data_IF_880701259969
#
_entry.id   IF_880701259969
#
_cell.length_a   1.000
_cell.length_b   1.000
_cell.length_c   1.000
_cell.angle_alpha   90.00
_cell.angle_beta   90.00
_cell.angle_gamma   90.00
#
_symmetry.space_group_name_H-M   'P 1'
#
loop_
_entity.id
_entity.type
_entity.pdbx_description
1 polymer ?
#
# COMPACT_ATOMS: atom_id res chain seq x y z
N UNK A 1 -25.23 -17.63 -27.22
CA UNK A 1 -25.45 -17.36 -25.36
C UNK A 1 -25.16 -16.05 -25.35
N UNK A 2 -25.77 -15.32 -25.34
CA UNK A 2 -25.94 -13.91 -24.38
C UNK A 2 -24.75 -13.96 -23.48
N UNK A 3 -23.64 -13.17 -23.78
CA UNK A 3 -22.66 -12.92 -22.73
C UNK A 3 -23.00 -12.66 -21.86
N UNK A 4 -23.13 -13.51 -20.34
CA UNK A 4 -23.86 -12.57 -19.22
C UNK A 4 -22.62 -11.18 -18.70
N UNK A 5 -23.25 -10.04 -18.57
CA UNK A 5 -22.90 -8.73 -18.71
C UNK A 5 -21.42 -9.30 -17.30
N UNK A 6 -20.32 -8.93 -17.58
CA UNK A 6 -19.34 -9.08 -16.67
C UNK A 6 -19.45 -8.64 -14.76
N UNK A 7 -20.14 -9.33 -14.04
CA UNK A 7 -20.57 -8.83 -12.63
C UNK A 7 -18.69 -8.77 -11.93
N UNK A 8 -18.88 -7.66 -11.20
CA UNK A 8 -17.85 -6.76 -10.38
C UNK A 8 -18.08 -7.93 -9.38
N UNK A 9 -16.50 -8.09 -9.19
CA UNK A 9 -16.51 -9.69 -7.76
C UNK A 9 -16.55 -9.37 -6.76
N UNK A 10 -16.69 -8.01 -6.04
CA UNK A 10 -17.55 -7.64 -4.74
C UNK A 10 -18.66 -8.20 -5.07
N UNK A 11 -19.40 -7.83 -5.42
CA UNK A 11 -20.91 -8.61 -6.13
C UNK A 11 -21.07 -9.55 -6.38
N UNK A 12 -20.30 -10.36 -7.15
CA UNK A 12 -20.47 -11.84 -6.65
C UNK A 12 -20.37 -12.49 -5.66
N UNK A 13 -19.16 -12.06 -4.88
CA UNK A 13 -18.92 -12.76 -3.72
C UNK A 13 -19.91 -12.27 -2.89
N UNK A 14 -20.64 -10.96 -2.34
CA UNK A 14 -21.72 -10.93 -1.22
C UNK A 14 -23.38 -11.49 -2.01
N UNK A 15 -23.61 -12.17 -3.45
CA UNK A 15 -24.21 -12.79 -3.39
C UNK A 15 -23.93 -14.47 -3.13
N UNK A 16 -22.97 -14.76 -3.29
CA UNK A 16 -22.28 -16.33 -3.14
C UNK A 16 -22.53 -16.47 -1.44
N UNK A 17 -22.31 -15.41 -0.44
CA UNK A 17 -22.27 -15.25 0.50
C UNK A 17 -23.84 -15.60 0.99
N UNK A 18 -24.86 -14.38 0.91
CA UNK A 18 -25.81 -14.67 0.67
C UNK A 18 -27.20 -16.17 0.55
N UNK A 19 -26.60 -16.05 -0.81
CA UNK A 19 -27.49 -17.52 -1.15
C UNK A 19 -26.80 -19.08 -1.03
N UNK A 20 -25.55 -18.86 -0.69
CA UNK A 20 -24.53 -20.11 -0.46
C UNK A 20 -24.09 -20.21 1.29
N UNK A 21 -23.47 -19.48 1.75
CA UNK A 21 -22.92 -19.48 3.16
C UNK A 21 -23.85 -19.08 3.96
N UNK A 22 -24.46 -17.70 4.28
CA UNK A 22 -25.05 -17.61 5.47
C UNK A 22 -26.34 -18.85 5.44
N UNK A 23 -27.11 -19.17 4.65
CA UNK A 23 -27.96 -20.06 4.99
C UNK A 23 -27.05 -21.65 5.42
N UNK A 24 -25.94 -22.05 5.07
CA UNK A 24 -24.95 -23.09 5.50
C UNK A 24 -24.77 -23.04 6.89
N UNK A 25 -24.50 -21.67 7.70
CA UNK A 25 -23.64 -21.21 8.84
C UNK A 25 -25.23 -21.31 9.80
N UNK A 26 -25.98 -20.81 9.27
CA UNK A 26 -27.86 -20.73 9.49
C UNK A 26 -28.13 -22.34 9.95
N UNK A 27 -28.03 -23.17 9.07
CA UNK A 27 -28.01 -24.72 9.66
C UNK A 27 -27.21 -25.32 10.17
N UNK A 28 -26.05 -25.28 9.73
CA UNK A 28 -24.93 -26.42 10.22
C UNK A 28 -24.13 -25.57 11.24
N UNK A 29 -24.28 -24.17 11.75
CA UNK A 29 -23.54 -23.83 12.72
C UNK A 29 -24.49 -22.44 13.63
N UNK A 30 -25.73 -22.79 13.84
CA UNK A 30 -26.58 -21.90 14.48
C UNK A 30 -26.27 -21.05 15.42
N UNK A 31 -24.73 -21.51 16.12
CA UNK A 31 -24.14 -20.62 17.33
C UNK A 31 -23.46 -19.98 17.61
N UNK A 32 -22.47 -20.70 16.38
CA UNK A 32 -21.62 -19.36 15.88
C UNK A 32 -21.68 -18.38 14.83
N UNK A 33 -21.14 -17.55 16.43
CA UNK A 33 -20.60 -16.10 15.18
C UNK A 33 -19.51 -15.86 14.81
N UNK A 34 -19.88 -15.48 13.44
CA UNK A 34 -18.46 -15.01 12.37
C UNK A 34 -19.09 -13.88 11.77
N UNK A 35 -17.76 -13.43 11.16
CA UNK A 35 -17.58 -12.56 10.24
C UNK A 35 -17.57 -12.99 8.71
N UNK A 36 -17.48 -12.27 7.67
CA UNK A 36 -17.43 -13.09 6.45
C UNK A 36 -17.34 -11.57 5.31
N UNK A 37 -16.39 -11.88 4.97
CA UNK A 37 -15.69 -10.72 3.74
C UNK A 37 -14.52 -11.01 2.90
N UNK A 38 -15.12 -9.92 1.94
CA UNK A 38 -13.84 -10.46 0.49
C UNK A 38 -12.77 -9.95 1.32
N UNK A 39 -11.40 -10.17 1.57
CA UNK A 39 -10.74 -9.40 2.11
C UNK A 39 -8.84 -10.27 1.28
N UNK A 40 -8.11 -9.84 1.13
CA UNK A 40 -6.65 -10.52 0.83
C UNK A 40 -6.69 -9.81 -0.66
N UNK A 41 -5.68 -11.03 -1.02
CA UNK A 41 -5.27 -10.38 -2.95
C UNK A 41 -6.58 -10.62 -3.80
N UNK A 42 -6.24 -9.67 -4.87
CA UNK A 42 -7.30 -9.45 -6.31
C UNK A 42 -7.76 -7.82 -6.46
N UNK A 43 -7.92 -7.58 -7.65
CA UNK A 43 -8.14 -6.35 -8.35
C UNK A 43 -9.84 -5.89 -7.87
N UNK A 44 -10.49 -7.48 -8.01
CA UNK A 44 -11.94 -6.58 -7.16
C UNK A 44 -12.13 -5.71 -5.81
N UNK A 45 -11.31 -6.71 -5.36
CA UNK A 45 -10.69 -5.94 -3.68
C UNK A 45 -10.93 -4.63 -3.70
N UNK A 46 -10.24 -4.33 -4.60
CA UNK A 46 -9.91 -2.78 -5.14
C UNK A 46 -10.76 -2.18 -5.69
N UNK A 47 -11.79 -2.69 -6.27
CA UNK A 47 -12.91 -2.72 -6.98
C UNK A 47 -12.62 -2.67 -8.34
N UNK A 48 -11.25 -2.70 -9.00
CA UNK A 48 -10.68 -2.17 -10.28
C UNK A 48 -10.98 -3.44 -11.28
N UNK A 49 -11.68 -4.58 -11.16
CA UNK A 49 -11.50 -5.96 -11.70
C UNK A 49 -12.22 -5.75 -13.33
N UNK A 50 -11.56 -5.83 -13.98
CA UNK A 50 -12.44 -5.85 -15.17
C UNK A 50 -12.68 -7.49 -15.98
N UNK A 51 -13.16 -8.04 -17.21
CA UNK A 51 -13.45 -9.26 -17.24
C UNK A 51 -11.58 -9.49 -17.87
N UNK A 52 -10.50 -8.89 -18.32
CA UNK A 52 -9.34 -9.54 -18.46
C UNK A 52 -8.66 -9.79 -17.23
N UNK A 53 -9.38 -9.13 -16.22
CA UNK A 53 -8.69 -9.42 -14.99
C UNK A 53 -9.10 -10.13 -14.62
N UNK A 54 -10.13 -11.00 -14.60
CA UNK A 54 -11.10 -12.13 -13.65
C UNK A 54 -9.52 -13.67 -14.08
N UNK A 55 -8.64 -13.49 -14.53
CA UNK A 55 -8.24 -14.82 -14.91
C UNK A 55 -7.39 -15.32 -13.02
N UNK A 56 -6.92 -14.17 -12.88
CA UNK A 56 -5.74 -14.42 -11.08
C UNK A 56 -7.26 -14.06 -10.23
N UNK A 57 -6.70 -15.03 -9.22
CA UNK A 57 -7.42 -14.16 -7.90
C UNK A 57 -9.00 -13.89 -7.81
N UNK A 58 -9.49 -13.98 -8.58
CA UNK A 58 -11.01 -13.50 -9.11
C UNK A 58 -12.14 -14.77 -9.02
N UNK A 59 -13.12 -14.38 -8.67
CA UNK A 59 -14.32 -15.45 -8.25
C UNK A 59 -14.93 -15.81 -7.53
N UNK A 60 -15.81 -16.29 -7.06
CA UNK A 60 -17.05 -16.39 -5.92
C UNK A 60 -16.45 -17.24 -4.96
N UNK A 61 -16.11 -16.23 -3.84
CA UNK A 61 -15.29 -16.62 -2.32
C UNK A 61 -15.87 -15.70 -1.54
N UNK A 62 -15.48 -16.16 -0.10
CA UNK A 62 -15.60 -15.19 1.14
C UNK A 62 -14.41 -15.92 2.38
N UNK A 63 -13.84 -14.60 3.13
CA UNK A 63 -13.41 -15.34 4.00
C UNK A 63 -14.38 -15.31 4.94
N UNK A 64 -14.01 -16.48 6.01
CA UNK A 64 -14.85 -16.74 7.63
C UNK A 64 -14.14 -16.68 8.80
N UNK A 65 -14.45 -15.29 9.19
CA UNK A 65 -13.94 -15.47 10.60
C UNK A 65 -14.21 -15.28 11.89
N UNK A 66 -13.82 -15.82 12.68
CA UNK A 66 -14.55 -17.03 14.15
C UNK A 66 -13.67 -16.45 14.67
N UNK A 67 -14.22 -16.41 16.24
CA UNK A 67 -13.47 -15.87 17.51
C UNK A 67 -12.60 -16.52 17.78
N UNK A 68 -11.43 -16.39 18.60
CA UNK A 68 -10.48 -16.90 18.96
C UNK A 68 -10.56 -18.01 19.45
N UNK A 69 -11.40 -18.47 20.66
CA UNK A 69 -12.54 -18.89 21.15
C UNK A 69 -12.83 -19.97 21.07
N UNK A 70 -13.02 -20.07 19.55
CA UNK A 70 -14.28 -20.95 18.24
C UNK A 70 -12.50 -21.62 17.45
N UNK A 71 -11.78 -21.42 17.92
CA UNK A 71 -10.46 -22.05 17.22
C UNK A 71 -10.45 -23.40 16.09
N UNK A 72 -10.64 -23.98 17.62
CA UNK A 72 -11.14 -25.56 17.13
C UNK A 72 -12.43 -26.36 16.33
N UNK A 73 -13.19 -25.06 15.78
CA UNK A 73 -14.05 -24.99 14.60
C UNK A 73 -13.97 -24.69 13.63
N UNK A 74 -12.61 -24.40 13.28
CA UNK A 74 -11.93 -24.04 11.91
C UNK A 74 -11.73 -25.13 11.42
N UNK A 75 -10.99 -26.12 11.26
CA UNK A 75 -10.58 -27.06 10.68
C UNK A 75 -11.66 -27.75 10.41
N UNK A 76 -12.94 -28.60 11.48
CA UNK A 76 -14.13 -28.95 10.67
C UNK A 76 -15.10 -27.76 9.70
N UNK A 77 -14.96 -26.79 10.28
CA UNK A 77 -15.67 -25.51 9.04
C UNK A 77 -14.91 -25.82 7.38
N UNK A 78 -13.70 -25.64 7.76
CA UNK A 78 -13.19 -25.74 6.26
C UNK A 78 -13.50 -26.62 5.49
N UNK A 79 -13.36 -28.30 5.62
CA UNK A 79 -13.69 -29.31 5.48
C UNK A 79 -14.90 -29.33 4.98
N UNK A 80 -16.31 -28.59 5.33
CA UNK A 80 -17.55 -28.50 5.44
C UNK A 80 -17.67 -27.43 4.45
N UNK A 81 -17.07 -26.53 4.02
CA UNK A 81 -16.99 -25.40 2.87
C UNK A 81 -17.07 -25.93 1.94
N UNK A 82 -15.49 -26.82 1.80
CA UNK A 82 -14.88 -27.67 0.84
C UNK A 82 -16.19 -28.34 0.31
N UNK A 83 -16.84 -28.85 0.93
CA UNK A 83 -18.02 -29.86 0.67
C UNK A 83 -19.31 -29.25 -0.34
N UNK A 84 -19.40 -27.95 0.53
CA UNK A 84 -20.61 -27.24 0.17
C UNK A 84 -20.30 -26.46 -1.24
N UNK A 85 -19.43 -26.24 -1.44
CA UNK A 85 -18.95 -25.22 -2.84
C UNK A 85 -19.51 -25.86 -3.69
N UNK A 86 -20.25 -25.31 -4.50
CA UNK A 86 -20.90 -25.73 -5.68
C UNK A 86 -20.01 -25.85 -7.14
N UNK A 87 -19.75 -26.69 -8.35
CA UNK A 87 -18.97 -26.40 -8.93
C UNK A 87 -19.10 -24.92 -9.76
N UNK A 88 -20.16 -24.67 -9.55
CA UNK A 88 -20.47 -23.26 -10.35
C UNK A 88 -21.01 -22.36 -9.87
N UNK A 89 -20.89 -21.16 -9.61
CA UNK A 89 -22.06 -20.04 -9.16
C UNK A 89 -22.55 -19.01 -9.77
N UNK A 90 -23.29 -18.70 -10.37
CA UNK A 90 -24.14 -17.82 -11.65
C UNK A 90 -22.92 -17.92 -13.04
N UNK A 91 -22.72 -18.85 -13.19
CA UNK A 91 -21.52 -19.15 -14.24
C UNK A 91 -20.21 -19.03 -14.19
N UNK A 92 -20.08 -18.37 -13.18
CA UNK A 92 -18.52 -18.55 -12.67
C UNK A 92 -17.70 -19.90 -11.94
N UNK A 93 -16.58 -20.66 -11.96
CA UNK A 93 -16.28 -21.58 -11.10
C UNK A 93 -16.17 -21.17 -10.17
N UNK A 94 -16.54 -21.97 -8.89
CA UNK A 94 -16.29 -21.95 -7.93
C UNK A 94 -14.85 -22.83 -7.51
N UNK A 95 -13.70 -22.43 -7.42
CA UNK A 95 -12.10 -23.01 -6.72
C UNK A 95 -12.55 -23.64 -5.34
N UNK A 96 -12.23 -24.19 -4.98
CA UNK A 96 -12.45 -25.33 -3.51
C UNK A 96 -10.83 -24.61 -2.84
N UNK A 97 -11.72 -24.63 -1.55
CA UNK A 97 -10.24 -23.89 -1.11
C UNK A 97 -9.97 -22.37 -1.13
N UNK A 98 -11.03 -21.50 -1.65
CA UNK A 98 -10.59 -20.06 -2.25
C UNK A 98 -11.94 -19.75 -0.98
N UNK A 99 -12.74 -20.53 -0.65
CA UNK A 99 -13.59 -19.84 0.65
C UNK A 99 -13.29 -20.39 1.67
N UNK A 100 -12.42 -19.38 2.64
CA UNK A 100 -11.62 -19.73 3.87
C UNK A 100 -11.84 -19.41 5.10
N UNK A 101 -11.79 -20.64 6.06
CA UNK A 101 -12.28 -20.18 8.06
C UNK A 101 -10.77 -19.84 8.19
N UNK A 102 -10.91 -18.72 9.21
CA UNK A 102 -9.61 -18.29 9.90
C UNK A 102 -10.23 -17.53 11.36
N UNK A 103 -9.29 -17.24 11.79
CA UNK A 103 -9.35 -15.72 13.10
C UNK A 103 -8.80 -14.61 12.62
N UNK A 104 -8.84 -13.52 12.64
CA UNK A 104 -8.21 -12.21 12.10
C UNK A 104 -7.00 -12.83 12.68
N UNK A 105 -6.39 -12.68 13.61
CA UNK A 105 -4.74 -12.88 13.80
C UNK A 105 -4.16 -13.41 12.99
N UNK A 106 -5.06 -14.81 12.63
CA UNK A 106 -4.00 -16.07 11.81
C UNK A 106 -4.39 -15.20 10.22
N UNK A 107 -5.46 -14.65 10.04
CA UNK A 107 -5.47 -14.33 8.74
C UNK A 107 -3.76 -12.93 8.43
N UNK A 108 -3.86 -11.73 9.48
CA UNK A 108 -2.99 -11.03 9.54
C UNK A 108 -1.82 -10.87 9.77
N UNK A 109 -1.56 -12.65 10.58
CA UNK A 109 -0.23 -13.05 10.47
C UNK A 109 0.46 -13.68 9.35
N UNK A 110 -0.62 -14.32 8.93
CA UNK A 110 -0.57 -14.95 7.39
C UNK A 110 -0.02 -13.77 6.20
N UNK A 111 -0.82 -12.83 6.15
CA UNK A 111 -0.54 -12.11 5.28
C UNK A 111 0.19 -10.88 5.21
N UNK A 112 0.89 -10.78 6.27
CA UNK A 112 1.43 -9.62 7.25
C UNK A 112 3.14 -9.97 7.44
N UNK A 113 2.85 -11.74 7.64
CA UNK A 113 4.51 -12.51 8.04
C UNK A 113 4.94 -11.63 9.14
N UNK A 114 4.33 -11.24 9.97
CA UNK A 114 4.46 -10.94 11.30
C UNK A 114 3.52 -10.99 12.55
N UNK A 115 3.76 -10.81 14.29
CA UNK A 115 2.79 -11.05 15.26
C UNK A 115 1.99 -9.70 14.61
N UNK A 116 1.14 -10.09 14.44
CA UNK A 116 0.11 -8.65 14.03
C UNK A 116 -0.41 -8.15 15.59
N UNK A 117 -0.95 -9.26 16.66
CA UNK A 117 -0.64 -8.44 17.97
C UNK A 117 0.32 -7.72 18.57
N UNK A 118 1.22 -7.75 17.98
CA UNK A 118 2.46 -6.86 18.94
C UNK A 118 3.24 -5.99 17.22
N UNK A 119 2.46 -5.52 16.92
CA UNK A 119 3.95 -4.16 15.75
C UNK A 119 4.07 -3.52 16.26
N UNK A 120 5.89 -3.11 15.95
CA UNK A 120 6.65 -2.69 16.31
C UNK A 120 6.42 -1.35 15.42
N UNK A 121 6.87 -0.23 15.67
CA UNK A 121 7.09 0.49 14.84
C UNK A 121 7.61 0.31 13.66
N UNK A 122 8.61 -0.20 13.33
CA UNK A 122 9.49 -0.60 12.15
C UNK A 122 8.95 -1.34 11.25
N UNK A 123 7.89 -2.32 11.78
CA UNK A 123 7.08 -3.44 11.23
C UNK A 123 6.53 -2.76 10.17
N UNK A 124 6.22 -1.50 10.32
CA UNK A 124 5.22 -0.89 9.02
C UNK A 124 5.62 -0.17 8.13
N UNK A 125 7.31 -0.20 8.36
CA UNK A 125 8.16 0.24 7.15
C UNK A 125 8.53 -0.94 6.12
N UNK A 126 8.44 -2.39 7.24
CA UNK A 126 8.62 -3.74 6.22
C UNK A 126 7.32 -3.95 5.36
N UNK A 127 5.94 -3.60 5.67
CA UNK A 127 4.67 -3.56 5.17
C UNK A 127 4.72 -2.95 3.78
N UNK A 128 4.39 -3.52 2.94
CA UNK A 128 3.58 -3.05 1.53
C UNK A 128 2.23 -2.44 1.63
N UNK A 129 2.32 -1.10 1.16
CA UNK A 129 0.85 -1.01 1.15
C UNK A 129 0.31 -1.69 0.18
N UNK A 130 0.59 -2.21 -0.72
CA UNK A 130 -0.27 -3.12 -1.23
C UNK A 130 -1.24 -4.45 -0.50
N UNK A 131 -0.32 -4.51 0.33
CA UNK A 131 -0.83 -5.54 1.57
C UNK A 131 -1.90 -5.00 3.07
N UNK A 132 -1.94 -3.65 3.07
CA UNK A 132 -2.68 -2.83 3.31
C UNK A 132 -3.69 -2.60 3.05
N UNK A 133 -3.97 -2.16 2.05
CA UNK A 133 -5.23 -2.22 0.74
C UNK A 133 -5.87 -3.77 1.15
N UNK A 134 -5.54 -4.61 1.02
CA UNK A 134 -6.04 -5.82 0.78
C UNK A 134 -6.88 -6.15 2.81
N UNK A 135 -6.32 -5.30 3.35
CA UNK A 135 -7.22 -5.64 4.64
C UNK A 135 -7.87 -4.69 4.60
N UNK A 136 -7.88 -3.82 4.08
CA UNK A 136 -8.48 -2.67 4.83
C UNK A 136 -9.83 -1.81 3.22
N UNK A 137 -9.53 -2.59 1.76
CA UNK A 137 -10.30 -2.07 1.37
C UNK A 137 -11.27 -3.80 0.99
N UNK A 138 -12.09 -4.27 -0.15
CA UNK A 138 -12.92 -5.13 0.07
C UNK A 138 -14.27 -4.95 0.40
N UNK A 139 -15.02 -6.12 0.70
CA UNK A 139 -16.30 -5.77 1.63
C UNK A 139 -16.40 -6.67 2.68
N UNK A 140 -17.21 -6.08 3.41
CA UNK A 140 -17.76 -7.04 4.58
C UNK A 140 -19.22 -7.22 4.23
N UNK A 141 -19.66 -8.53 4.65
CA UNK A 141 -20.64 -8.53 4.04
C UNK A 141 -21.45 -9.20 5.23
N UNK A 142 -21.37 -9.65 6.51
CA UNK A 142 -21.61 -9.97 7.90
C UNK A 142 -20.46 -10.14 8.96
N UNK A 143 -20.35 -9.55 9.81
CA UNK A 143 -19.39 -8.65 11.28
C UNK A 143 -20.39 -9.11 12.61
N UNK A 144 -20.45 -10.14 13.26
CA UNK A 144 -21.42 -10.50 14.39
C UNK A 144 -20.70 -9.74 15.74
N UNK A 145 -19.42 -9.55 15.80
CA UNK A 145 -18.64 -9.71 17.21
C UNK A 145 -17.71 -8.32 16.89
N UNK A 146 -17.87 -7.45 15.61
CA UNK A 146 -17.37 -6.53 15.14
C UNK A 146 -15.59 -6.77 14.92
N UNK A 147 -14.96 -7.60 14.98
CA UNK A 147 -13.84 -7.89 14.65
C UNK A 147 -13.47 -7.41 13.58
N UNK A 148 -13.97 -7.56 12.10
CA UNK A 148 -13.13 -6.63 11.18
C UNK A 148 -13.52 -5.15 10.84
N UNK A 149 -14.66 -4.82 11.84
CA UNK A 149 -14.71 -3.27 11.74
C UNK A 149 -13.58 -2.75 13.07
N UNK A 150 -13.14 -3.82 13.83
CA UNK A 150 -11.81 -3.33 14.85
C UNK A 150 -10.98 -3.54 13.85
N UNK A 151 -9.98 -4.51 13.54
CA UNK A 151 -9.60 -4.62 12.39
C UNK A 151 -8.89 -3.50 11.16
N UNK A 152 -10.56 -3.47 10.95
CA UNK A 152 -10.26 -2.14 9.60
C UNK A 152 -9.87 -0.92 10.04
N UNK A 153 -10.53 -0.36 11.27
CA UNK A 153 -9.91 1.04 12.41
C UNK A 153 -8.30 0.81 12.61
N UNK A 154 -8.01 -0.57 13.14
CA UNK A 154 -6.00 -0.06 13.61
C UNK A 154 -5.20 -0.24 12.58
N UNK A 155 -5.66 -0.81 11.22
CA UNK A 155 -5.33 -0.56 9.73
C UNK A 155 -5.39 0.31 8.89
N UNK A 156 -6.38 1.65 9.23
CA UNK A 156 -7.11 2.57 8.56
C UNK A 156 -6.10 3.40 7.89
N UNK A 157 -5.02 3.89 8.40
CA UNK A 157 -3.47 4.41 8.09
C UNK A 157 -2.29 3.83 8.88
N UNK A 158 -1.48 4.60 8.48
CA UNK A 158 0.05 4.41 9.13
C UNK A 158 -0.37 5.16 10.47
N UNK A 159 0.76 4.53 11.24
CA UNK A 159 0.79 5.75 12.92
C UNK A 159 1.77 6.49 12.48
N UNK A 160 1.20 7.80 13.37
CA UNK A 160 1.66 9.35 12.85
C UNK A 160 3.21 9.49 12.82
N UNK A 161 4.17 8.92 13.66
CA UNK A 161 5.30 9.13 13.41
C UNK A 161 6.11 8.22 12.07
N UNK A 162 5.36 7.41 11.91
CA UNK A 162 5.63 6.59 10.58
C UNK A 162 5.30 7.50 9.58
N UNK A 163 4.06 7.99 9.59
CA UNK A 163 3.51 8.68 7.41
C UNK A 163 4.36 9.96 8.16
N UNK A 164 5.14 10.50 8.94
CA UNK A 164 5.65 12.24 9.05
C UNK A 164 7.16 11.28 8.42
N UNK A 165 7.86 10.24 9.05
CA UNK A 165 9.35 9.36 8.63
C UNK A 165 9.08 9.04 7.08
N UNK A 166 8.02 8.81 6.34
CA UNK A 166 7.47 8.57 5.30
C UNK A 166 7.12 9.48 4.46
N UNK A 167 6.76 10.61 5.20
CA UNK A 167 6.42 11.97 3.92
C UNK A 167 7.78 12.78 3.97
N UNK A 168 8.94 12.53 5.10
CA UNK A 168 9.94 13.37 4.74
C UNK A 168 10.66 12.48 3.98
N UNK A 169 10.83 11.07 3.81
CA UNK A 169 11.77 10.48 3.16
C UNK A 169 11.09 10.68 1.15
N UNK A 170 9.98 10.84 1.17
CA UNK A 170 9.20 10.90 0.30
C UNK A 170 9.71 12.41 -0.54
N UNK A 171 9.76 13.84 0.59
CA UNK A 171 10.30 15.01 -0.12
C UNK A 171 11.85 14.98 0.10
N UNK A 172 12.54 14.26 0.67
CA UNK A 172 14.39 14.15 0.47
C UNK A 172 14.77 13.24 -0.76
N UNK A 173 13.36 12.32 -1.05
CA UNK A 173 14.31 11.75 -3.16
C UNK A 173 14.02 12.83 -3.71
N UNK A 174 12.88 13.75 -3.80
CA UNK A 174 12.71 14.61 -4.51
C UNK A 174 13.95 15.64 -4.34
N UNK A 175 13.85 15.99 -3.38
CA UNK A 175 15.63 17.07 -3.02
C UNK A 175 16.66 16.59 -3.65
N UNK A 176 16.74 15.01 -3.77
CA UNK A 176 17.96 14.38 -4.29
C UNK A 176 17.96 14.60 -5.96
N UNK A 177 16.75 14.27 -6.46
CA UNK A 177 16.74 14.27 -8.00
C UNK A 177 16.25 15.13 -8.46
N UNK A 178 15.83 16.45 -8.19
CA UNK A 178 15.31 17.53 -9.12
C UNK A 178 16.15 18.24 -9.37
N UNK A 179 17.56 18.31 -8.59
CA UNK A 179 18.37 19.00 -9.49
C UNK A 179 19.10 18.53 -10.75
N UNK A 180 19.09 16.90 -10.40
CA UNK A 180 19.89 15.52 -11.47
C UNK A 180 19.24 15.84 -12.67
N UNK A 181 17.92 16.10 -13.07
CA UNK A 181 16.97 15.86 -14.05
C UNK A 181 17.26 17.30 -14.65
N UNK A 182 17.49 18.47 -14.36
CA UNK A 182 17.70 19.54 -14.68
C UNK A 182 19.15 19.15 -15.06
N UNK A 183 20.41 18.99 -14.63
CA UNK A 183 21.23 18.77 -15.24
C UNK A 183 22.00 18.15 -16.08
N UNK A 184 21.21 17.04 -16.28
CA UNK A 184 21.07 16.00 -16.71
C UNK A 184 20.93 16.64 -18.71
N UNK A 185 20.05 17.23 -18.29
CA UNK A 185 19.25 17.63 -19.69
C UNK A 185 20.16 18.54 -20.61
N UNK A 186 20.36 19.79 -19.06
CA UNK A 186 21.44 21.15 -19.52
C UNK A 186 22.34 20.32 -19.96
N UNK A 187 23.40 19.40 -19.47
CA UNK A 187 24.34 18.75 -20.53
C UNK A 187 23.94 17.90 -22.07
N UNK A 188 23.00 18.26 -22.19
CA UNK A 188 22.72 17.20 -23.19
C UNK A 188 21.57 16.21 -23.49
N UNK A 189 21.58 15.32 -22.35
CA UNK A 189 21.46 14.10 -21.79
C UNK A 189 20.15 14.58 -21.50
N UNK A 190 19.00 14.23 -22.86
CA UNK A 190 17.59 14.42 -22.01
C UNK A 190 17.14 13.45 -22.01
N UNK A 191 17.60 11.92 -22.53
CA UNK A 191 17.29 10.40 -21.89
C UNK A 191 17.64 10.44 -20.66
N UNK A 192 18.65 10.73 -19.83
CA UNK A 192 19.10 10.56 -18.83
C UNK A 192 17.74 11.73 -17.76
N UNK A 193 17.46 13.03 -18.34
CA UNK A 193 16.92 14.01 -17.50
C UNK A 193 15.43 13.06 -17.42
N UNK A 194 14.61 12.37 -18.85
CA UNK A 194 13.56 11.80 -18.73
C UNK A 194 13.47 10.43 -17.85
N UNK A 195 14.50 9.74 -17.62
CA UNK A 195 14.76 8.49 -16.63
C UNK A 195 14.43 9.09 -15.52
N UNK A 196 14.89 10.55 -14.90
CA UNK A 196 15.14 11.41 -13.78
C UNK A 196 13.42 11.36 -13.79
N UNK A 197 13.20 12.39 -14.56
CA UNK A 197 11.78 12.84 -14.36
C UNK A 197 10.68 11.74 -14.69
N UNK A 198 10.77 10.77 -14.48
CA UNK A 198 9.44 9.54 -14.64
C UNK A 198 10.40 8.93 -13.15
N UNK A 199 11.43 9.27 -12.40
CA UNK A 199 11.07 8.75 -11.29
C UNK A 199 10.59 9.84 -10.18
N UNK A 200 11.04 11.34 -10.39
CA UNK A 200 10.17 12.58 -9.55
C UNK A 200 8.79 12.45 -10.29
N UNK A 201 8.40 12.01 -11.18
CA UNK A 201 6.68 12.25 -11.26
C UNK A 201 5.99 10.77 -10.03
N UNK A 202 6.73 9.36 -10.32
CA UNK A 202 6.28 8.69 -9.16
C UNK A 202 6.25 9.35 -7.90
N UNK A 203 7.31 10.10 -7.15
CA UNK A 203 7.71 10.67 -6.17
C UNK A 203 6.32 11.20 -5.92
N UNK A 204 6.40 11.90 -6.46
CA UNK A 204 5.23 13.26 -6.31
C UNK A 204 3.80 12.57 -6.63
N UNK A 205 3.37 11.53 -7.00
CA UNK A 205 2.18 10.88 -6.79
C UNK A 205 2.06 9.70 -5.53
N UNK A 206 3.32 9.86 -5.12
CA UNK A 206 3.63 8.71 -3.62
C UNK A 206 2.78 9.66 -2.70
N UNK A 207 4.07 10.90 -2.94
CA UNK A 207 3.45 11.88 -1.78
C UNK A 207 1.85 12.20 -1.91
N UNK A 208 1.45 12.40 -3.05
CA UNK A 208 -0.05 12.48 -2.91
C UNK A 208 -1.22 11.29 -2.06
N UNK A 209 -0.53 10.05 -2.10
CA UNK A 209 -1.23 9.19 -1.34
C UNK A 209 -1.26 9.03 -0.02
N UNK A 210 0.21 9.53 0.38
CA UNK A 210 0.39 9.98 1.61
C UNK A 210 0.00 11.13 2.61
N UNK A 211 -0.40 12.21 1.47
CA UNK A 211 -1.23 13.48 2.19
C UNK A 211 -2.42 13.33 1.96
N UNK A 212 -3.48 12.64 1.27
CA UNK A 212 -4.39 12.25 1.21
C UNK A 212 -5.02 11.15 2.07
N UNK A 213 -3.94 10.63 2.56
CA UNK A 213 -3.57 9.71 3.43
C UNK A 213 -4.40 8.39 3.34
N UNK A 214 -4.12 7.84 2.08
CA UNK A 214 -4.53 6.83 1.22
C UNK A 214 -3.10 5.97 0.82
N UNK A 215 -3.30 4.22 0.94
CA UNK A 215 -2.25 3.64 0.53
C UNK A 215 -2.40 3.29 -0.78
N UNK A 216 -1.30 3.19 -1.76
CA UNK A 216 -0.97 3.10 -2.82
C UNK A 216 -1.00 1.42 -3.43
N UNK A 217 -1.47 1.42 -4.55
CA UNK A 217 -1.54 -0.25 -4.83
C UNK A 217 -0.12 -0.39 -5.69
N UNK A 218 -0.48 -1.60 -6.04
CA UNK A 218 0.78 -2.53 -6.81
C UNK A 218 0.83 -1.68 -8.07
N UNK A 219 1.78 -1.90 -8.94
CA UNK A 219 2.09 -0.65 -10.26
C UNK A 219 0.87 -1.02 -11.31
N UNK A 220 0.15 -1.56 -11.51
CA UNK A 220 -0.82 -1.88 -12.38
C UNK A 220 -1.82 -0.73 -12.34
N UNK A 221 -1.92 -0.90 -11.02
CA UNK A 221 -3.45 0.09 -10.42
C UNK A 221 -2.99 1.63 -10.26
N UNK A 222 -1.58 1.84 -10.25
CA UNK A 222 -1.20 3.11 -9.77
C UNK A 222 -1.67 4.43 -10.29
N UNK A 223 -1.45 4.47 -11.73
CA UNK A 223 -1.85 5.59 -12.52
C UNK A 223 -3.41 5.79 -11.62
N UNK A 224 -4.59 4.26 -12.22
CA UNK A 224 -5.63 4.24 -12.43
C UNK A 224 -6.22 4.92 -10.59
N UNK A 225 -5.80 4.35 -9.38
CA UNK A 225 -5.87 5.43 -7.94
C UNK A 225 -5.52 6.26 -8.13
N UNK A 226 -4.24 6.99 -8.60
CA UNK A 226 -3.75 8.12 -8.82
C UNK A 226 -4.90 8.47 -8.82
N UNK A 227 -5.61 9.21 -10.02
CA UNK A 227 -6.73 9.50 -10.61
C UNK A 227 -8.24 8.98 -9.88
N UNK A 228 -7.87 8.73 -8.81
CA UNK A 228 -9.44 8.68 -8.08
C UNK A 228 -8.88 9.72 -6.58
N UNK A 229 -7.98 10.21 -6.29
CA UNK A 229 -7.25 11.23 -5.51
C UNK A 229 -7.82 12.50 -5.74
N UNK A 230 -7.96 13.84 -4.79
CA UNK A 230 -8.62 14.83 -5.14
C UNK A 230 -7.55 15.99 -5.81
N UNK A 231 -6.31 15.85 -5.07
CA UNK A 231 -5.61 16.50 -5.97
C UNK A 231 -5.05 15.76 -7.42
N UNK A 232 -5.92 14.59 -7.94
CA UNK A 232 -5.49 14.38 -9.29
C UNK A 232 -5.84 15.24 -10.40
N UNK A 233 -7.22 15.61 -10.36
CA UNK A 233 -7.27 16.95 -11.65
C UNK A 233 -6.82 18.02 -11.80
N UNK A 234 -5.69 18.51 -10.85
CA UNK A 234 -4.78 19.70 -11.01
C UNK A 234 -3.54 19.03 -11.49
N UNK A 235 -3.04 17.78 -10.79
CA UNK A 235 -2.09 17.34 -11.18
C UNK A 235 -1.56 16.33 -12.10
N UNK A 236 -2.54 15.79 -12.67
CA UNK A 236 -2.56 15.26 -13.71
C UNK A 236 -1.90 15.43 -15.26
N UNK A 237 -2.35 16.33 -15.93
CA UNK A 237 -1.91 17.49 -16.96
C UNK A 237 -0.41 17.85 -17.32
N UNK A 238 0.27 18.07 -15.58
CA UNK A 238 1.41 18.67 -15.50
C UNK A 238 2.29 17.26 -15.15
N UNK A 239 2.12 16.58 -14.25
CA UNK A 239 2.62 14.83 -14.26
C UNK A 239 2.58 14.53 -15.70
N UNK A 240 1.73 14.45 -16.76
CA UNK A 240 1.75 14.23 -18.34
C UNK A 240 2.84 14.87 -18.70
N UNK A 241 3.13 15.91 -18.56
CA UNK A 241 4.00 16.82 -19.48
C UNK A 241 5.37 16.68 -19.23
N UNK A 242 5.45 16.69 -17.80
CA UNK A 242 6.90 15.89 -17.43
C UNK A 242 7.04 15.02 -18.05
N UNK A 243 6.22 13.90 -18.12
CA UNK A 243 6.57 12.32 -18.38
C UNK A 243 6.84 12.52 -19.96
N UNK A 244 6.29 13.43 -21.09
CA UNK A 244 6.26 13.31 -21.87
C UNK A 244 7.24 14.24 -22.81
N UNK A 245 7.46 15.10 -22.03
CA UNK A 245 8.30 16.21 -22.76
C UNK A 245 9.44 15.80 -23.57
N UNK A 246 9.96 16.62 -24.32
CA UNK A 246 11.08 15.96 -25.37
C UNK A 246 12.34 17.27 -24.87
N UNK A 247 11.93 17.91 -24.01
CA UNK A 247 12.86 19.28 -23.56
C UNK A 247 13.14 19.03 -22.20
N UNK A 248 14.26 19.01 -21.18
CA UNK A 248 14.58 19.44 -19.74
C UNK A 248 14.03 20.75 -19.56
N UNK A 249 13.81 21.56 -20.24
CA UNK A 249 12.90 22.83 -19.56
C UNK A 249 11.74 23.11 -19.82
N UNK A 250 11.17 22.21 -20.61
CA UNK A 250 9.32 21.93 -20.61
C UNK A 250 9.23 21.07 -19.41
N UNK A 251 9.90 20.18 -18.84
CA UNK A 251 10.12 19.28 -17.61
C UNK A 251 10.40 19.86 -16.51
N UNK A 252 11.31 21.39 -16.62
CA UNK A 252 10.98 22.53 -15.27
C UNK A 252 9.97 22.67 -14.97
N UNK A 253 9.37 23.61 -16.06
CA UNK A 253 8.04 24.03 -15.77
C UNK A 253 7.08 23.09 -15.08
N UNK A 254 6.88 22.23 -15.96
CA UNK A 254 5.68 21.14 -15.26
C UNK A 254 5.71 20.65 -14.26
N UNK A 255 7.46 20.69 -13.86
CA UNK A 255 7.28 20.29 -11.62
C UNK A 255 7.39 21.34 -11.07
N UNK A 256 7.78 22.49 -11.50
CA UNK A 256 7.58 23.86 -10.64
C UNK A 256 6.14 23.81 -10.60
N UNK A 257 5.28 23.98 -11.68
CA UNK A 257 3.66 24.18 -11.11
C UNK A 257 3.15 22.42 -10.28
N UNK A 258 3.29 21.78 -10.22
CA UNK A 258 3.16 20.43 -9.59
C UNK A 258 3.85 21.03 -8.33
N UNK A 259 5.07 21.24 -8.39
CA UNK A 259 5.58 21.58 -6.82
C UNK A 259 4.89 22.47 -6.05
N UNK A 260 4.02 23.33 -6.63
CA UNK A 260 3.37 24.22 -6.16
C UNK A 260 2.15 23.94 -5.51
N UNK A 261 1.38 22.88 -6.54
CA UNK A 261 0.47 22.07 -5.77
C UNK A 261 0.46 21.10 -4.65
N UNK A 262 1.78 20.91 -4.46
CA UNK A 262 2.16 19.92 -3.74
C UNK A 262 2.69 20.49 -2.27
N UNK A 263 3.04 21.44 -2.24
CA UNK A 263 3.32 22.43 -1.10
C UNK A 263 2.44 22.87 -0.71
N UNK A 264 1.38 23.68 -1.30
CA UNK A 264 -0.06 23.83 -0.73
C UNK A 264 -0.67 22.39 -0.03
N UNK A 265 -0.54 21.52 -0.46
CA UNK A 265 -1.23 20.56 -0.08
C UNK A 265 -0.29 19.74 1.32
N UNK A 266 0.70 20.36 1.40
CA UNK A 266 1.60 19.91 2.69
C UNK A 266 1.47 20.73 3.36
N UNK A 267 1.35 22.20 3.37
CA UNK A 267 0.70 23.07 4.48
C UNK A 267 -0.30 22.95 4.59
N UNK A 268 -1.79 22.44 3.93
CA UNK A 268 -2.78 22.16 4.53
C UNK A 268 -2.66 21.15 5.57
N UNK A 269 -1.88 20.20 5.68
CA UNK A 269 -1.67 19.21 6.77
C UNK A 269 -1.63 19.53 7.95
N UNK A 270 -1.06 21.39 7.88
CA UNK A 270 -0.67 21.34 9.18
C UNK A 270 0.68 21.05 10.17
N UNK A 271 1.63 19.89 9.40
CA UNK A 271 2.32 19.71 10.18
C UNK A 271 3.92 20.11 10.90
N UNK A 272 3.76 21.05 9.80
CA UNK A 272 5.13 22.01 9.57
C UNK A 272 5.11 23.88 9.46
N UNK A 273 5.96 24.28 9.84
CA UNK A 273 5.94 25.71 9.23
C UNK A 273 5.50 25.64 8.06
N UNK A 274 4.85 26.96 7.20
CA UNK A 274 4.58 26.46 6.15
C UNK A 274 5.50 26.71 5.17
N UNK A 275 5.76 26.36 4.06
CA UNK A 275 6.76 25.98 3.29
C UNK A 275 6.63 27.04 1.77
N UNK A 276 7.38 27.28 1.00
CA UNK A 276 7.47 28.45 -0.14
C UNK A 276 6.38 27.42 -0.90
N UNK A 277 5.24 27.97 -1.37
CA UNK A 277 4.69 27.72 -2.53
C UNK A 277 5.61 27.96 -4.01
N UNK A 278 6.81 28.44 -4.54
CA UNK A 278 7.10 28.49 -5.51
C UNK A 278 9.10 28.15 -5.71
N UNK A 279 9.19 27.18 -6.44
CA UNK A 279 10.73 27.16 -6.57
C UNK A 279 11.37 27.94 -6.61
N UNK A 280 12.49 28.12 -5.68
CA UNK A 280 13.54 28.81 -5.67
C UNK A 280 15.16 28.48 -6.93
N UNK A 281 15.79 29.38 -7.12
CA UNK A 281 17.11 29.17 -7.38
C UNK A 281 18.14 27.69 -6.60
N UNK A 282 18.54 26.65 -7.58
CA UNK A 282 19.45 25.74 -6.71
C UNK A 282 20.90 26.49 -6.48
N UNK A 283 21.24 27.02 -5.34
CA UNK A 283 22.15 27.80 -5.39
C UNK A 283 22.20 28.89 -6.37
N UNK A 284 23.48 28.98 -7.06
CA UNK A 284 23.77 29.60 -8.49
C UNK A 284 23.47 29.66 -9.49
N UNK A 285 22.90 28.59 -9.89
CA UNK A 285 22.47 27.98 -10.78
C UNK A 285 21.21 28.38 -11.95
N UNK A 286 21.39 28.06 -13.15
CA UNK A 286 19.79 28.44 -13.77
C UNK A 286 18.74 27.40 -13.87
N UNK A 287 18.42 26.58 -12.46
CA UNK A 287 17.85 25.46 -12.28
C UNK A 287 16.62 25.91 -10.86
N UNK A 288 15.60 25.73 -11.41
CA UNK A 288 14.74 25.64 -10.56
C UNK A 288 13.93 24.63 -9.64
N UNK A 289 14.25 24.73 -8.24
CA UNK A 289 14.07 23.54 -7.57
C UNK A 289 13.33 23.88 -6.28
N UNK A 290 12.34 22.92 -6.00
CA UNK A 290 11.41 22.68 -4.56
C UNK A 290 11.90 22.72 -3.40
N UNK A 291 13.31 22.62 -3.48
CA UNK A 291 14.15 21.88 -2.01
C UNK A 291 13.79 21.23 -1.38
N UNK A 292 13.02 20.12 -1.36
CA UNK A 292 12.21 19.15 -0.94
C UNK A 292 13.28 18.48 0.19
N UNK A 293 14.44 18.54 0.29
CA UNK A 293 15.65 18.42 1.86
C UNK A 293 15.07 19.46 2.81
N UNK A 294 15.15 20.66 2.43
CA UNK A 294 14.12 21.50 3.10
C UNK A 294 12.89 20.92 4.07
N UNK A 295 12.07 20.46 3.45
CA UNK A 295 11.02 20.16 3.80
C UNK A 295 10.43 18.53 4.59
N UNK A 296 11.52 17.64 3.75
CA UNK A 296 12.06 16.47 4.92
C UNK A 296 12.20 16.95 5.87
N UNK A 297 13.37 17.97 6.41
CA UNK A 297 14.01 18.14 7.54
C UNK A 297 13.10 18.65 8.40
N UNK A 298 12.06 19.56 8.36
CA UNK A 298 11.08 20.40 9.17
C UNK A 298 10.27 18.78 9.68
N UNK A 299 9.74 18.04 8.63
CA UNK A 299 9.16 16.83 9.26
C UNK A 299 9.50 15.71 10.27
N UNK A 300 10.96 16.22 9.83
CA UNK A 300 11.47 14.47 11.17
C UNK A 300 11.80 15.53 12.02
N UNK A 301 11.88 16.68 12.11
CA UNK A 301 11.33 17.83 13.78
C UNK A 301 10.02 17.55 14.31
N UNK A 302 9.41 17.57 13.71
CA UNK A 302 7.99 17.09 14.46
C UNK A 302 7.67 15.58 15.11
N UNK A 303 8.41 14.21 14.08
CA UNK A 303 8.52 13.23 14.86
C UNK A 303 8.62 13.26 16.34
N UNK A 304 8.02 12.26 17.32
CA UNK A 304 8.07 12.23 18.42
C UNK A 304 8.36 11.41 19.35
N UNK A 305 8.92 10.10 18.43
CA UNK A 305 8.76 8.62 18.95
C UNK A 305 10.41 8.66 18.64
N UNK A 306 11.56 8.47 19.85
CA UNK A 306 13.03 8.71 19.62
C UNK A 306 13.26 7.71 18.86
N UNK A 307 13.42 6.59 18.63
CA UNK A 307 13.82 5.63 17.64
C UNK A 307 13.45 6.23 16.35
N UNK A 308 12.24 6.27 15.81
CA UNK A 308 11.81 6.92 14.70
C UNK A 308 12.49 7.94 14.32
N UNK A 309 12.92 8.89 15.43
CA UNK A 309 13.17 10.38 14.75
C UNK A 309 15.07 9.89 15.03
N UNK A 310 15.66 9.13 15.27
CA UNK A 310 17.03 8.72 15.43
C UNK A 310 17.14 8.15 14.20
N UNK A 311 16.38 7.19 13.59
CA UNK A 311 15.78 6.40 12.44
C UNK A 311 16.45 8.05 11.53
N UNK A 312 15.43 8.40 11.57
CA UNK A 312 14.89 9.93 10.52
C UNK A 312 16.19 10.78 9.83
N UNK A 313 17.24 10.73 11.08
CA UNK A 313 18.35 11.64 11.01
C UNK A 313 18.88 11.30 10.31
N UNK A 314 19.37 9.49 10.49
CA UNK A 314 20.59 8.42 10.18
C UNK A 314 20.64 7.96 8.56
N UNK A 315 18.96 7.57 8.79
CA UNK A 315 18.63 6.38 7.70
C UNK A 315 17.54 6.88 7.26
N UNK A 316 17.17 8.13 6.21
CA UNK A 316 15.72 8.21 5.42
C UNK A 316 16.07 7.62 4.39
N UNK A 317 15.45 6.20 4.60
CA UNK A 317 15.18 5.46 2.95
C UNK A 317 13.69 5.15 3.24
N UNK A 318 12.75 5.55 3.79
CA UNK A 318 11.35 5.02 3.34
C UNK A 318 11.18 4.09 4.28
N UNK A 319 10.18 3.61 3.49
CA UNK A 319 9.56 1.89 3.62
C UNK A 319 9.69 1.34 2.68
N UNK A 320 9.68 0.00 2.64
CA UNK A 320 9.65 -1.02 1.73
C UNK A 320 9.38 -0.81 0.00
N UNK A 321 8.19 -0.19 -0.28
CA UNK A 321 7.84 0.55 -1.58
C UNK A 321 8.54 1.76 -2.10
N UNK A 322 8.98 2.84 -1.33
CA UNK A 322 9.89 3.72 -1.27
C UNK A 322 11.67 3.05 -1.85
N UNK A 323 11.96 2.02 -1.00
CA UNK A 323 13.31 1.68 -1.21
C UNK A 323 13.53 0.82 -3.05
N UNK A 324 12.46 0.42 -3.00
CA UNK A 324 12.92 -0.67 -4.30
C UNK A 324 11.14 -0.78 -5.17
N UNK A 325 11.24 -1.18 -6.36
CA UNK A 325 9.81 -1.60 -7.09
C UNK A 325 9.84 -3.19 -7.66
N UNK A 326 10.87 -3.98 -7.02
CA UNK A 326 11.39 -5.26 -7.54
C UNK A 326 10.28 -6.11 -6.71
N UNK A 327 9.23 -6.68 -7.14
CA UNK A 327 8.09 -7.28 -6.59
C UNK A 327 8.68 -8.07 -5.86
N UNK A 328 9.24 -8.99 -6.02
CA UNK A 328 10.15 -10.24 -5.39
C UNK A 328 10.82 -9.58 -3.69
N UNK A 329 11.38 -8.04 -4.05
CA UNK A 329 11.73 -7.69 -2.91
C UNK A 329 10.47 -7.27 -1.69
N UNK A 330 9.70 -6.76 -2.69
CA UNK A 330 8.47 -6.47 -1.95
C UNK A 330 8.07 -7.18 -1.03
N UNK A 331 8.27 -8.61 -1.54
CA UNK A 331 6.94 -9.74 -1.39
C UNK A 331 7.46 -10.67 -0.54
N UNK A 332 9.04 -10.41 -0.12
CA UNK A 332 9.59 -11.08 1.10
C UNK A 332 9.41 -11.57 1.94
N UNK A 333 8.49 -9.82 2.54
CA UNK A 333 7.91 -9.94 3.72
C UNK A 333 6.57 -10.44 3.89
N UNK A 334 5.53 -10.97 2.96
CA UNK A 334 4.52 -11.92 2.88
C UNK A 334 4.38 -13.00 2.61
N UNK A 335 5.90 -14.07 2.78
CA UNK A 335 5.50 -15.53 2.31
C UNK A 335 5.11 -15.91 3.61
N UNK A 336 4.89 -16.99 3.33
CA UNK A 336 4.41 -18.25 4.48
C UNK A 336 5.11 -18.49 5.75
N UNK A 337 4.79 -18.16 6.22
CA UNK A 337 5.09 -17.99 8.15
C UNK A 337 6.53 -18.08 8.42
N UNK A 338 7.18 -19.08 8.15
CA UNK A 338 8.76 -19.01 8.61
C UNK A 338 9.67 -18.32 7.81
N UNK A 339 9.99 -18.68 6.37
CA UNK A 339 10.70 -17.49 5.50
C UNK A 339 10.29 -16.26 5.82
N UNK A 340 9.15 -15.55 5.94
CA UNK A 340 8.71 -13.96 5.58
C UNK A 340 9.04 -13.45 7.05
N UNK A 341 9.19 -13.88 8.32
CA UNK A 341 9.31 -14.06 9.52
C UNK A 341 10.64 -13.06 9.75
N UNK A 342 11.24 -14.51 9.05
CA UNK A 342 12.94 -14.17 8.96
C UNK A 342 13.30 -12.69 7.81
N UNK A 343 12.36 -13.10 6.78
CA UNK A 343 13.24 -12.05 5.96
C UNK A 343 12.82 -10.58 6.32
N UNK A 344 11.82 -10.63 7.35
CA UNK A 344 11.32 -9.31 7.52
C UNK A 344 12.25 -8.67 8.85
N UNK A 345 12.58 -9.93 9.55
CA UNK A 345 13.87 -9.23 10.51
C UNK A 345 15.34 -8.95 9.42
N UNK A 346 15.66 -9.47 8.93
CA UNK A 346 16.43 -8.87 7.88
C UNK A 346 16.57 -7.59 6.94
N UNK A 347 15.05 -7.21 6.76
CA UNK A 347 14.80 -5.86 6.60
C UNK A 347 14.63 -5.14 7.23
N UNK A 348 14.48 -5.77 8.72
CA UNK A 348 14.69 -4.64 9.84
C UNK A 348 15.94 -4.02 10.07
N UNK A 349 16.79 -4.64 10.33
CA UNK A 349 17.86 -4.49 9.84
C UNK A 349 18.89 -3.27 9.11
N UNK A 350 17.96 -3.43 8.04
CA UNK A 350 18.38 -2.39 7.63
C UNK A 350 18.32 -0.74 7.96
N UNK A 351 16.94 -0.97 8.65
CA UNK A 351 16.68 0.37 9.26
C UNK A 351 17.61 0.45 11.04
N UNK A 352 17.74 -0.73 11.16
CA UNK A 352 18.85 -0.44 12.98
C UNK A 352 19.82 -0.09 12.71
N UNK A 353 20.82 -0.16 11.77
CA UNK A 353 21.76 -0.05 11.65
C UNK A 353 23.03 -0.60 12.60
N UNK A 354 22.72 -1.72 13.18
CA UNK A 354 23.55 -2.54 13.73
C UNK A 354 24.50 -3.13 13.13
N UNK A 355 25.67 -3.37 12.51
CA UNK A 355 26.50 -3.86 12.24
C UNK A 355 26.74 -5.21 12.25
N UNK A 356 26.60 -6.52 11.51
CA UNK A 356 26.43 -8.12 12.07
C UNK A 356 27.32 -8.36 12.06
N UNK A 357 28.19 -7.47 13.97
CA UNK A 357 29.46 -7.85 14.22
C UNK A 357 29.17 -9.11 15.68
N UNK A 358 28.69 -9.31 15.91
CA UNK A 358 28.05 -10.31 17.38
C UNK A 358 26.94 -11.46 16.93
N UNK A 359 27.09 -11.96 15.90
CA UNK A 359 26.06 -12.73 15.60
C UNK A 359 26.79 -14.28 15.57
N UNK A 360 28.28 -13.79 15.41
CA UNK A 360 29.39 -15.11 14.90
C UNK A 360 30.42 -15.37 16.45
N UNK A 361 29.81 -15.11 17.28
CA UNK A 361 30.55 -15.68 18.18
C UNK A 361 30.16 -16.26 19.43
N UNK A 362 29.18 -17.51 19.71
CA UNK A 362 28.59 -18.64 19.91
C UNK A 362 28.03 -19.85 19.65
N UNK A 363 29.10 -20.54 19.40
CA UNK A 363 29.05 -22.15 18.99
C UNK A 363 30.16 -22.40 18.40
#
# INVERSE_FOLDING_TARGET
>A
MAESPFRKGIELCRRYHRDIIEPFMASRYPHLAYSSALLGPGSEVLGYDTEMSADHDWGPRVGLFVSESDRERIQPLRQALDRLAPQTFEGYAVEAGKTVATTVTAFLDDLLAVDSARLDPLDWLTIPSQSLLEITKGAVYRDDSGQLAAMRRRFRYYPHDIWLYMLAAGWQRIGQEEHLMLRSGYAGDELGSAVIASRLVRDVMNLCFLMEREYAPYPKWFGTAFGRLKSAAPLLPLLWSAQTATAWKEREQAFNDAYRILSGMHNQLGLTAPVPEAASAFYDRPFRVMDGSSVASLLIERIEDAGIQALARTRLIGSIDQISDNTDFRMMATRTQKDGRRDRSGLQHLYRGESSSEADEVN
#
